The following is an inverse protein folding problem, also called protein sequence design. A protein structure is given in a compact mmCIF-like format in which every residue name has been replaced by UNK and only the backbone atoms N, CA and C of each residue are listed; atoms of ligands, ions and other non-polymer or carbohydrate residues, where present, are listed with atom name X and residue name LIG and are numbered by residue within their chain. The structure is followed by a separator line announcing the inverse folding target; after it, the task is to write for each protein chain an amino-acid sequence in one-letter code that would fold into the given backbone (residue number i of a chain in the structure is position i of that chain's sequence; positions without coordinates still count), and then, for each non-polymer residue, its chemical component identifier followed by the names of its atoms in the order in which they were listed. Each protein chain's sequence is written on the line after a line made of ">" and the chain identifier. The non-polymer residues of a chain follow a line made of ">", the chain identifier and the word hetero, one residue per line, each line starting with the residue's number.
data_IF_973131435989
#
_entry.id   IF_973131435989
#
_cell.length_a   1.000
_cell.length_b   1.000
_cell.length_c   1.000
_cell.angle_alpha   90.00
_cell.angle_beta   90.00
_cell.angle_gamma   90.00
#
_symmetry.space_group_name_H-M   'P 1'
#
loop_
_entity.id
_entity.type
_entity.pdbx_description
1 polymer ?
#
# COMPACT_ATOMS: atom_id res chain seq x y z
N UNK A 1 21.52 -2.13 -27.59
CA UNK A 1 20.12 -2.15 -28.11
C UNK A 1 19.53 -3.16 -27.67
N UNK A 2 18.38 -3.10 -26.48
CA UNK A 2 18.17 -4.36 -25.24
C UNK A 2 16.49 -3.87 -25.26
N UNK A 3 15.53 -5.18 -25.00
CA UNK A 3 14.37 -5.16 -24.76
C UNK A 3 13.94 -6.00 -23.43
N UNK A 4 13.49 -5.57 -22.63
CA UNK A 4 13.15 -6.11 -21.51
C UNK A 4 11.46 -6.62 -21.10
N UNK A 5 10.52 -7.62 -20.64
CA UNK A 5 9.12 -7.49 -20.53
C UNK A 5 8.99 -7.33 -18.77
N UNK A 6 8.31 -6.30 -18.91
CA UNK A 6 8.03 -5.96 -17.26
C UNK A 6 6.75 -6.77 -16.84
N UNK A 7 6.98 -7.07 -15.20
CA UNK A 7 5.71 -8.18 -14.53
C UNK A 7 4.55 -7.66 -14.89
N UNK A 8 4.13 -6.44 -15.59
CA UNK A 8 2.55 -6.55 -15.95
C UNK A 8 2.28 -6.32 -17.57
N UNK A 9 3.60 -6.99 -17.66
CA UNK A 9 3.61 -7.48 -19.23
C UNK A 9 3.69 -6.78 -20.10
N UNK A 10 4.38 -5.19 -20.02
CA UNK A 10 4.54 -4.19 -20.95
C UNK A 10 5.96 -4.87 -21.34
N UNK A 11 5.84 -4.30 -22.49
CA UNK A 11 7.57 -3.98 -23.41
C UNK A 11 8.50 -3.01 -22.96
N UNK A 12 9.15 -2.86 -22.56
CA UNK A 12 9.96 -2.06 -22.63
C UNK A 12 11.43 -2.07 -23.62
N UNK A 13 11.69 -1.00 -24.00
CA UNK A 13 12.49 -0.73 -25.05
C UNK A 13 14.19 -0.03 -25.19
N UNK A 14 15.26 -0.22 -24.98
CA UNK A 14 16.31 0.70 -24.56
C UNK A 14 17.03 1.37 -25.77
N UNK A 15 15.85 2.78 -26.37
CA UNK A 15 16.16 2.80 -27.79
C UNK A 15 17.15 4.12 -27.95
N UNK A 16 18.25 3.57 -27.93
CA UNK A 16 20.14 4.41 -27.64
C UNK A 16 19.84 5.62 -28.36
N UNK A 17 19.75 5.45 -29.85
CA UNK A 17 19.70 6.37 -30.56
C UNK A 17 19.34 7.57 -30.63
N UNK A 18 17.82 7.32 -29.87
CA UNK A 18 16.66 8.43 -29.60
C UNK A 18 17.28 9.06 -28.07
N UNK A 19 18.06 7.99 -27.07
CA UNK A 19 18.27 9.08 -25.83
C UNK A 19 17.34 9.06 -25.15
N UNK A 20 16.81 7.65 -25.07
CA UNK A 20 15.52 7.05 -24.44
C UNK A 20 15.20 5.90 -24.09
N UNK A 21 14.07 5.45 -22.97
CA UNK A 21 13.61 3.91 -22.61
C UNK A 21 12.25 4.21 -23.39
N UNK A 22 11.50 3.33 -23.80
CA UNK A 22 10.33 3.13 -24.84
C UNK A 22 9.67 2.70 -23.73
N UNK A 23 7.90 2.43 -23.69
CA UNK A 23 7.01 1.34 -23.01
C UNK A 23 6.03 1.20 -23.87
N UNK A 24 6.17 -0.28 -24.35
CA UNK A 24 4.68 -0.43 -25.16
C UNK A 24 3.67 -1.10 -24.46
N UNK A 25 2.78 -0.64 -24.08
CA UNK A 25 1.41 -1.06 -23.25
C UNK A 25 0.49 -1.22 -23.84
N UNK A 26 -0.65 -1.89 -24.19
CA UNK A 26 -1.88 -2.19 -24.60
C UNK A 26 -1.23 -2.08 -26.42
N UNK A 27 -0.05 -2.41 -27.44
CA UNK A 27 0.48 -1.95 -28.57
C UNK A 27 0.54 -0.02 -28.77
N UNK A 28 0.52 0.49 -27.55
CA UNK A 28 0.65 1.86 -27.93
C UNK A 28 2.04 2.24 -27.52
N UNK A 29 3.02 2.76 -28.20
CA UNK A 29 4.33 3.19 -27.66
C UNK A 29 4.74 4.35 -27.33
N UNK A 30 5.56 4.56 -25.84
CA UNK A 30 5.48 6.10 -25.46
C UNK A 30 6.62 6.37 -24.69
N UNK A 31 7.38 7.61 -24.51
CA UNK A 31 8.85 7.31 -23.98
C UNK A 31 8.20 7.03 -22.23
N UNK A 32 9.12 6.30 -21.90
CA UNK A 32 9.24 6.02 -20.49
C UNK A 32 10.30 6.59 -19.26
N UNK A 33 11.29 6.87 -20.00
CA UNK A 33 12.58 7.73 -19.32
C UNK A 33 13.46 8.29 -20.57
N UNK A 34 13.85 9.60 -19.94
CA UNK A 34 14.75 10.24 -21.15
C UNK A 34 13.97 11.16 -21.67
N UNK A 35 14.56 12.50 -22.10
CA UNK A 35 14.14 13.96 -22.57
C UNK A 35 14.51 13.32 -24.35
N UNK A 36 15.00 12.58 -24.32
CA UNK A 36 15.84 12.31 -26.13
C UNK A 36 17.25 13.40 -26.48
N UNK A 37 17.47 14.21 -25.49
CA UNK A 37 19.07 15.06 -25.48
C UNK A 37 19.53 14.48 -24.25
N UNK A 38 21.20 13.22 -25.07
CA UNK A 38 21.95 12.78 -24.54
C UNK A 38 22.39 13.74 -23.50
N UNK A 39 22.54 13.23 -22.09
CA UNK A 39 23.34 13.61 -21.06
C UNK A 39 23.53 12.71 -19.94
N UNK A 40 24.00 13.40 -18.46
CA UNK A 40 23.06 12.88 -17.51
C UNK A 40 23.10 13.67 -16.29
N UNK A 41 21.66 13.58 -16.11
CA UNK A 41 21.05 14.20 -15.09
C UNK A 41 19.79 14.16 -14.76
N UNK A 42 18.68 14.68 -13.75
CA UNK A 42 17.66 14.50 -13.45
C UNK A 42 17.72 13.03 -12.60
N UNK A 43 18.69 12.71 -11.59
CA UNK A 43 18.55 12.19 -10.49
C UNK A 43 17.63 12.20 -9.58
N UNK A 44 16.89 11.57 -9.20
CA UNK A 44 16.17 11.78 -7.96
C UNK A 44 14.69 12.43 -8.12
N UNK A 45 14.98 12.67 -10.16
CA UNK A 45 13.24 13.45 -10.03
C UNK A 45 12.60 12.51 -11.07
N UNK A 46 11.58 12.61 -11.54
CA UNK A 46 10.84 12.09 -12.80
C UNK A 46 11.65 11.22 -13.84
N UNK A 47 11.69 10.18 -14.12
CA UNK A 47 12.37 9.39 -15.21
C UNK A 47 12.26 9.69 -16.60
N UNK A 48 10.84 10.55 -16.93
CA UNK A 48 11.16 11.21 -18.34
C UNK A 48 11.51 12.34 -18.21
N UNK A 49 12.20 13.09 -17.47
CA UNK A 49 12.77 14.19 -17.67
C UNK A 49 14.47 13.95 -16.73
N UNK A 50 14.57 12.81 -17.02
CA UNK A 50 16.33 12.89 -16.75
C UNK A 50 16.81 12.47 -18.19
N UNK A 51 17.98 13.21 -18.27
CA UNK A 51 18.75 13.04 -19.62
C UNK A 51 19.73 11.47 -19.26
N UNK A 52 19.37 10.47 -20.13
CA UNK A 52 20.13 9.33 -20.57
C UNK A 52 20.67 9.50 -21.70
N UNK A 53 22.12 8.95 -21.99
CA UNK A 53 22.96 9.07 -22.83
C UNK A 53 22.89 7.26 -23.47
N UNK A 54 22.19 7.27 -24.75
CA UNK A 54 22.47 6.16 -25.22
C UNK A 54 22.32 4.87 -24.28
N UNK A 55 21.34 4.73 -24.13
CA UNK A 55 20.66 3.90 -23.33
C UNK A 55 21.09 1.75 -24.28
N UNK A 56 21.74 1.22 -23.40
CA UNK A 56 22.31 0.31 -24.47
C UNK A 56 21.33 -1.22 -23.77
N UNK A 57 20.89 -1.15 -22.25
CA UNK A 57 20.33 -2.26 -21.76
C UNK A 57 19.34 -1.94 -20.85
N UNK A 58 18.45 -2.61 -21.12
CA UNK A 58 16.97 -2.78 -19.28
C UNK A 58 16.75 -4.13 -18.96
N UNK A 59 16.28 -3.98 -17.83
CA UNK A 59 16.39 -5.10 -17.14
C UNK A 59 15.49 -4.92 -15.74
N UNK A 60 14.39 -5.57 -15.43
CA UNK A 60 13.18 -5.59 -14.30
C UNK A 60 14.21 -6.34 -13.04
N UNK A 61 13.73 -5.68 -12.06
CA UNK A 61 14.33 -6.89 -10.72
C UNK A 61 12.86 -7.49 -9.85
N UNK A 62 12.82 -8.54 -9.34
CA UNK A 62 11.53 -8.89 -8.92
C UNK A 62 10.67 -7.71 -7.98
N UNK A 63 11.16 -6.72 -7.78
CA UNK A 63 10.32 -5.80 -7.35
C UNK A 63 9.22 -4.70 -8.61
N UNK A 64 9.94 -5.02 -9.17
CA UNK A 64 9.49 -3.94 -10.66
C UNK A 64 10.35 -2.67 -10.64
N UNK A 65 11.29 -2.41 -10.16
CA UNK A 65 12.04 -1.65 -10.48
C UNK A 65 12.70 -1.63 -12.00
N UNK A 66 12.98 -0.57 -12.68
CA UNK A 66 13.86 -0.90 -13.80
C UNK A 66 15.28 -0.32 -13.76
N UNK A 67 16.14 -1.20 -14.32
CA UNK A 67 17.28 -0.89 -13.73
C UNK A 67 17.82 -0.11 -15.40
N UNK A 68 18.38 0.30 -15.68
CA UNK A 68 19.08 1.44 -17.16
C UNK A 68 20.34 1.42 -17.20
N UNK A 69 20.92 0.32 -18.27
CA UNK A 69 22.41 0.96 -18.27
C UNK A 69 22.32 1.69 -19.82
N UNK A 70 23.43 2.93 -19.39
CA UNK A 70 23.30 4.48 -20.38
C UNK A 70 24.56 4.58 -19.91
N UNK A 71 25.74 4.81 -21.31
CA UNK A 71 26.98 5.66 -21.44
C UNK A 71 27.53 4.61 -19.98
N UNK A 72 28.45 5.20 -19.11
CA UNK A 72 29.22 4.18 -18.29
C UNK A 72 28.50 4.04 -17.18
N UNK A 73 27.08 3.75 -17.58
CA UNK A 73 26.65 3.75 -15.81
C UNK A 73 25.53 2.85 -15.89
N UNK A 74 24.95 2.82 -14.71
CA UNK A 74 23.46 1.72 -14.69
C UNK A 74 22.68 2.64 -13.72
N UNK A 75 21.24 2.93 -13.72
CA UNK A 75 20.07 3.69 -13.04
C UNK A 75 19.16 2.71 -13.04
N UNK A 76 18.79 2.91 -11.80
CA UNK A 76 17.37 2.29 -11.24
C UNK A 76 16.43 3.61 -11.46
N UNK A 77 14.98 3.21 -11.59
CA UNK A 77 13.67 3.80 -12.24
C UNK A 77 13.11 2.96 -11.01
N UNK A 78 12.70 3.69 -10.13
CA UNK A 78 11.78 3.27 -8.57
C UNK A 78 10.18 3.18 -9.36
N UNK A 79 9.51 2.18 -8.80
CA UNK A 79 8.51 1.35 -9.29
C UNK A 79 7.89 1.70 -10.74
N UNK A 80 9.22 1.09 -11.38
CA UNK A 80 8.88 1.68 -12.97
C UNK A 80 7.35 1.04 -14.03
N UNK A 81 6.77 -0.02 -13.20
CA UNK A 81 5.62 -0.83 -13.26
C UNK A 81 5.22 -0.72 -11.31
N UNK A 82 4.25 -0.58 -11.66
CA UNK A 82 3.28 -0.82 -10.92
C UNK A 82 3.19 -2.66 -10.57
N UNK A 83 3.76 -3.56 -9.94
CA UNK A 83 3.45 -5.15 -10.35
C UNK A 83 2.07 -5.12 -9.74
N UNK A 84 0.81 -5.48 -10.10
CA UNK A 84 0.06 -6.56 -9.25
C UNK A 84 0.71 -6.81 -7.94
N UNK A 85 0.89 -6.01 -7.04
CA UNK A 85 1.25 -7.00 -5.30
C UNK A 85 -0.17 -7.37 -4.99
N UNK A 86 -0.75 -8.82 -5.02
CA UNK A 86 -1.52 -9.31 -4.13
C UNK A 86 -1.65 -9.06 -2.88
N UNK A 87 -2.02 -7.93 -2.17
CA UNK A 87 -1.51 -7.44 -0.61
C UNK A 87 -2.34 -9.08 0.31
N UNK A 88 -1.60 -9.69 1.04
CA UNK A 88 -2.67 -9.76 2.30
C UNK A 88 -2.02 -9.51 3.62
N UNK A 89 -3.42 -9.01 4.30
CA UNK A 89 -3.26 -8.39 5.46
C UNK A 89 -4.08 -9.26 6.65
N UNK A 90 -3.47 -9.23 7.56
CA UNK A 90 -4.25 -9.67 9.15
C UNK A 90 -4.74 -9.15 10.01
N UNK A 91 -5.80 -8.80 9.92
CA UNK A 91 -6.51 -8.36 11.22
C UNK A 91 -6.67 -8.92 12.48
N UNK A 92 -5.71 -8.29 13.22
CA UNK A 92 -5.54 -9.02 14.71
C UNK A 92 -6.59 -9.61 15.63
N UNK A 93 -7.65 -8.22 15.66
CA UNK A 93 -9.37 -8.25 16.60
C UNK A 93 -10.26 -7.30 15.65
N UNK A 94 -11.22 -7.84 15.43
CA UNK A 94 -12.25 -7.84 14.76
C UNK A 94 -13.96 -8.37 15.41
N UNK A 95 -14.73 -7.00 15.43
CA UNK A 95 -15.83 -7.51 16.11
C UNK A 95 -17.30 -7.10 15.94
N UNK A 96 -18.25 -7.85 15.86
CA UNK A 96 -19.43 -7.65 15.68
C UNK A 96 -20.47 -7.71 17.20
N UNK A 97 -20.74 -6.16 17.29
CA UNK A 97 -21.35 -6.14 18.72
C UNK A 97 -20.73 -6.59 20.06
N UNK A 98 -19.65 -7.00 20.13
CA UNK A 98 -19.02 -7.77 21.26
C UNK A 98 -18.67 -6.84 22.08
N UNK A 99 -18.48 -7.54 23.27
CA UNK A 99 -17.42 -6.56 24.53
C UNK A 99 -18.02 -5.46 24.93
N UNK A 100 -19.40 -5.23 25.00
CA UNK A 100 -20.07 -4.08 25.37
C UNK A 100 -20.76 -3.53 24.48
N UNK A 101 -20.76 -4.15 23.13
CA UNK A 101 -21.47 -3.31 22.03
C UNK A 101 -20.60 -3.04 21.10
N UNK A 102 -19.41 -3.70 20.85
CA UNK A 102 -18.51 -2.72 20.19
C UNK A 102 -18.63 -3.57 18.39
N UNK A 103 -18.63 -2.78 17.66
CA UNK A 103 -18.28 -3.46 16.36
C UNK A 103 -17.08 -2.55 15.25
N UNK A 104 -16.51 -3.53 14.67
CA UNK A 104 -15.76 -2.56 13.66
C UNK A 104 -15.75 -2.58 12.64
N UNK A 105 -15.28 -1.65 11.93
CA UNK A 105 -15.67 -0.80 10.40
C UNK A 105 -13.93 -1.48 9.58
N UNK A 106 -13.85 -1.66 8.84
CA UNK A 106 -12.48 -1.96 7.90
C UNK A 106 -13.08 -1.16 6.74
N UNK A 107 -11.71 -0.40 6.41
CA UNK A 107 -11.49 0.57 5.33
C UNK A 107 -10.44 0.34 4.65
N UNK A 108 -10.54 -0.04 3.14
CA UNK A 108 -9.44 -0.71 2.42
C UNK A 108 -9.31 0.62 0.93
N UNK A 109 -8.25 0.84 0.98
CA UNK A 109 -8.28 2.22 0.02
C UNK A 109 -7.72 1.47 -0.95
N UNK A 110 -7.90 1.39 -2.59
CA UNK A 110 -7.42 0.91 -3.60
C UNK A 110 -5.99 2.10 -4.14
N UNK A 111 -4.65 1.49 -3.91
CA UNK A 111 -3.80 2.44 -3.96
C UNK A 111 -2.41 1.80 -5.03
N UNK A 112 -3.15 1.00 -5.92
CA UNK A 112 -2.46 0.16 -7.01
C UNK A 112 -1.97 0.97 -7.94
N UNK A 113 -2.48 2.09 -8.21
CA UNK A 113 -2.13 3.32 -9.38
C UNK A 113 -3.23 2.86 -10.44
N UNK A 114 -4.16 2.23 -10.62
CA UNK A 114 -4.98 2.11 -11.50
C UNK A 114 -6.27 1.22 -10.88
N UNK A 115 -7.51 0.99 -11.93
CA UNK A 115 -8.66 0.69 -11.12
C UNK A 115 -8.86 -0.88 -10.65
N UNK A 116 -9.60 -1.22 -9.95
CA UNK A 116 -9.73 -2.64 -9.71
C UNK A 116 -11.05 -3.15 -10.14
N UNK A 117 -11.23 -4.20 -10.62
CA UNK A 117 -12.39 -4.77 -10.74
C UNK A 117 -13.00 -5.79 -9.39
N UNK A 118 -14.49 -5.68 -9.75
CA UNK A 118 -15.42 -6.65 -8.68
C UNK A 118 -14.77 -8.00 -8.23
N UNK A 119 -14.43 -8.25 -7.25
CA UNK A 119 -14.20 -9.17 -6.46
C UNK A 119 -12.57 -8.92 -6.43
N UNK A 120 -11.85 -8.10 -6.86
CA UNK A 120 -10.18 -8.02 -6.94
C UNK A 120 -9.93 -8.09 -5.20
N UNK A 121 -10.84 -7.74 -4.31
CA UNK A 121 -10.51 -7.65 -3.25
C UNK A 121 -11.51 -8.49 -2.39
N UNK A 122 -11.04 -9.36 -1.20
CA UNK A 122 -11.71 -10.33 -0.56
C UNK A 122 -11.60 -10.53 1.41
N UNK A 123 -12.17 -10.55 1.91
CA UNK A 123 -11.64 -10.61 3.37
C UNK A 123 -12.91 -12.02 3.82
N UNK A 124 -11.77 -12.75 4.71
CA UNK A 124 -12.19 -14.27 4.94
C UNK A 124 -12.05 -14.03 6.58
N UNK A 125 -13.09 -14.48 7.55
CA UNK A 125 -13.15 -14.18 8.79
C UNK A 125 -12.62 -15.61 9.54
N UNK A 126 -12.16 -15.37 10.90
CA UNK A 126 -11.86 -16.65 11.19
C UNK A 126 -12.38 -16.16 13.03
N UNK A 127 -12.78 -17.48 13.27
CA UNK A 127 -12.44 -16.99 15.05
C UNK A 127 -11.61 -17.78 15.63
N UNK A 128 -11.62 -17.69 17.17
CA UNK A 128 -10.72 -17.70 17.97
C UNK A 128 -9.67 -19.13 17.83
N UNK A 129 -10.70 -20.30 17.24
CA UNK A 129 -9.76 -22.03 17.15
C UNK A 129 -9.06 -21.50 15.91
N UNK A 130 -9.35 -20.66 14.93
CA UNK A 130 -8.66 -20.51 13.73
C UNK A 130 -9.92 -21.05 12.03
N UNK A 131 -11.57 -21.51 13.06
CA UNK A 131 -12.12 -21.61 11.93
C UNK A 131 -12.53 -20.47 10.90
N UNK A 132 -13.37 -20.75 9.76
CA UNK A 132 -13.75 -19.93 9.11
C UNK A 132 -14.95 -19.43 9.32
N UNK A 133 -15.57 -18.55 9.32
CA UNK A 133 -17.00 -17.81 10.04
C UNK A 133 -17.54 -16.53 8.82
N UNK A 134 -18.74 -17.26 8.84
CA UNK A 134 -19.26 -16.16 7.64
C UNK A 134 -19.05 -16.53 5.86
N UNK A 135 -19.81 -15.61 5.11
CA UNK A 135 -19.59 -15.77 4.11
C UNK A 135 -18.43 -15.05 3.78
N UNK A 136 -17.60 -14.44 4.22
CA UNK A 136 -17.17 -13.46 3.88
C UNK A 136 -17.27 -11.92 3.16
N UNK A 137 -16.56 -11.59 2.78
CA UNK A 137 -16.60 -10.13 2.29
C UNK A 137 -15.93 -9.85 0.62
N UNK A 138 -16.51 -8.96 -0.20
CA UNK A 138 -15.88 -8.82 -1.93
C UNK A 138 -16.35 -7.48 -2.04
N UNK A 139 -15.00 -6.82 -2.72
CA UNK A 139 -15.57 -5.36 -3.37
C UNK A 139 -16.03 -5.07 -4.07
N UNK A 140 -16.42 -4.19 -4.58
CA UNK A 140 -17.19 -3.99 -5.95
C UNK A 140 -15.81 -3.46 -6.31
N UNK A 141 -16.07 -3.15 -7.80
CA UNK A 141 -14.99 -1.83 -8.62
C UNK A 141 -14.90 -1.13 -8.08
N UNK A 142 -13.12 -0.48 -7.78
CA UNK A 142 -13.06 0.53 -7.42
C UNK A 142 -12.34 1.27 -8.11
N UNK A 143 -12.02 2.52 -8.77
CA UNK A 143 -11.12 3.42 -9.22
C UNK A 143 -10.20 3.66 -7.75
N UNK A 144 -8.55 3.89 -8.46
CA UNK A 144 -7.34 4.57 -7.96
C UNK A 144 -7.88 5.56 -6.72
N UNK A 145 -7.64 5.31 -5.53
CA UNK A 145 -7.35 6.49 -4.34
C UNK A 145 -9.21 5.83 -3.83
N UNK A 146 -10.13 5.16 -4.20
CA UNK A 146 -11.30 5.18 -3.74
C UNK A 146 -11.18 4.29 -2.70
N UNK A 147 -12.25 4.59 -1.74
CA UNK A 147 -12.11 3.41 -0.61
C UNK A 147 -13.22 2.40 -0.34
N UNK A 148 -13.39 1.03 -0.29
CA UNK A 148 -14.19 -0.18 0.12
C UNK A 148 -14.32 0.09 1.82
N UNK A 149 -15.79 0.20 2.45
CA UNK A 149 -15.72 0.35 3.36
C UNK A 149 -16.92 -0.80 3.93
N UNK A 150 -15.85 -1.71 4.90
CA UNK A 150 -16.68 -2.74 5.42
C UNK A 150 -16.79 -3.28 7.17
N UNK A 151 -18.40 -2.86 7.70
CA UNK A 151 -19.09 -2.99 8.74
C UNK A 151 -19.45 -4.31 9.11
N UNK A 152 -18.69 -4.98 9.94
CA UNK A 152 -18.65 -6.31 10.91
C UNK A 152 -20.16 -6.61 11.06
N UNK A 153 -20.86 -5.74 10.85
CA UNK A 153 -22.56 -6.16 11.58
C UNK A 153 -23.23 -5.79 10.41
N UNK A 154 -22.93 -6.53 9.13
CA UNK A 154 -23.24 -6.45 7.67
C UNK A 154 -23.95 -7.92 7.90
N UNK A 155 -23.84 -8.85 8.58
CA UNK A 155 -24.17 -10.73 8.37
C UNK A 155 -23.40 -11.19 7.89
N UNK A 156 -22.03 -10.99 7.16
CA UNK A 156 -20.92 -11.60 6.58
C UNK A 156 -19.88 -11.95 7.33
N UNK A 157 -19.68 -11.38 8.72
CA UNK A 157 -18.89 -12.36 9.25
C UNK A 157 -19.50 -12.94 10.42
N UNK A 158 -19.03 -12.24 11.86
CA UNK A 158 -19.17 -12.53 13.23
C UNK A 158 -21.04 -12.99 13.35
N UNK A 159 -21.26 -13.30 14.33
CA UNK A 159 -22.67 -13.38 14.97
C UNK A 159 -22.57 -12.36 15.79
N UNK A 160 -23.83 -11.65 16.17
CA UNK A 160 -23.78 -10.55 17.36
C UNK A 160 -23.08 -10.48 18.33
N UNK A 161 -22.26 -10.40 19.07
CA UNK A 161 -21.41 -10.56 20.38
C UNK A 161 -20.52 -11.48 20.00
N UNK A 162 -20.21 -11.60 18.78
CA UNK A 162 -18.86 -12.35 18.13
C UNK A 162 -17.37 -11.56 17.88
N UNK A 163 -16.31 -12.22 18.24
CA UNK A 163 -15.42 -11.93 17.64
C UNK A 163 -14.48 -12.74 17.31
N UNK A 164 -13.25 -11.83 16.09
CA UNK A 164 -12.06 -13.16 15.80
C UNK A 164 -11.41 -12.28 14.81
N UNK A 165 -10.38 -12.85 13.61
CA UNK A 165 -10.04 -12.27 12.91
C UNK A 165 -10.15 -12.17 11.62
N UNK A 166 -9.70 -11.48 10.85
CA UNK A 166 -9.62 -11.37 8.93
C UNK A 166 -8.63 -11.37 8.56
N UNK A 167 -8.64 -11.46 7.14
CA UNK A 167 -7.56 -11.62 6.35
C UNK A 167 -7.81 -11.17 4.79
N UNK A 168 -7.47 -10.28 4.26
CA UNK A 168 -8.16 -9.18 3.02
C UNK A 168 -6.54 -9.63 2.58
N UNK A 169 -7.18 -10.45 1.42
CA UNK A 169 -6.78 -10.65 -0.09
C UNK A 169 -6.73 -10.02 -0.60
N UNK A 170 -5.87 -8.95 -1.83
CA UNK A 170 -6.28 -8.14 -2.83
C UNK A 170 -5.32 -8.55 -4.20
N UNK A 171 -5.94 -8.38 -5.29
CA UNK A 171 -4.90 -8.54 -6.28
C UNK A 171 -3.75 -7.65 -6.56
N UNK A 172 -4.07 -6.27 -6.12
CA UNK A 172 -2.98 -5.20 -5.96
C UNK A 172 -2.73 -5.33 -4.61
N UNK A 173 -2.40 -3.72 -5.00
CA UNK A 173 -1.87 -3.11 -3.74
C UNK A 173 -3.20 -2.05 -3.46
N UNK A 174 -3.23 -2.48 -1.83
CA UNK A 174 -4.19 -1.98 -1.02
C UNK A 174 -3.80 -1.40 0.23
N UNK A 175 -4.39 -0.47 0.64
CA UNK A 175 -4.00 0.02 2.02
C UNK A 175 -4.89 0.00 2.59
N UNK A 176 -5.03 -0.75 4.00
CA UNK A 176 -6.42 -0.89 4.63
C UNK A 176 -5.81 -0.28 6.52
N UNK A 177 -7.41 0.00 7.07
CA UNK A 177 -7.40 -0.16 8.35
C UNK A 177 -8.53 -0.31 8.55
N UNK A 178 -8.73 -0.48 10.55
CA UNK A 178 -9.81 -0.75 11.20
C UNK A 178 -10.02 0.75 11.95
N UNK A 179 -11.58 0.57 12.46
CA UNK A 179 -12.10 1.65 13.33
C UNK A 179 -12.81 0.57 14.62
N UNK A 180 -12.81 1.19 15.51
CA UNK A 180 -14.15 0.12 16.71
C UNK A 180 -14.96 1.22 17.08
N UNK A 181 -16.27 0.99 16.61
CA UNK A 181 -16.82 1.71 16.87
C UNK A 181 -18.00 1.16 18.57
N UNK A 182 -18.30 1.87 19.58
CA UNK A 182 -18.89 1.76 20.43
C UNK A 182 -20.03 1.92 20.39
N UNK A 183 -21.25 1.37 21.39
CA UNK A 183 -22.26 1.92 21.47
C UNK A 183 -22.69 3.46 21.92
N UNK A 184 -23.31 4.00 20.88
CA UNK A 184 -23.41 5.82 20.96
C UNK A 184 -22.12 6.37 20.62
N UNK A 185 -20.93 6.40 19.80
CA UNK A 185 -20.11 6.54 19.26
C UNK A 185 -18.81 6.44 19.17
N UNK A 186 -17.76 7.23 18.82
CA UNK A 186 -16.35 6.74 18.82
C UNK A 186 -15.69 6.06 19.58
N UNK A 187 -15.36 4.61 19.55
CA UNK A 187 -14.01 4.34 20.12
C UNK A 187 -12.58 4.15 18.83
N UNK A 188 -11.43 4.48 19.40
CA UNK A 188 -10.58 4.51 17.80
C UNK A 188 -9.20 3.04 18.46
N UNK A 189 -9.16 2.12 17.51
CA UNK A 189 -8.27 1.72 17.50
C UNK A 189 -8.23 1.05 15.90
N UNK A 190 -6.81 1.62 15.72
CA UNK A 190 -6.20 1.70 14.41
C UNK A 190 -5.11 1.06 13.78
N UNK A 191 -5.02 -0.28 12.54
CA UNK A 191 -4.54 -0.42 12.33
C UNK A 191 -4.29 -0.38 10.97
N UNK A 192 -3.04 -0.39 10.39
CA UNK A 192 -2.61 0.56 8.88
C UNK A 192 -0.83 -0.04 8.08
N UNK A 193 -1.66 -0.86 7.02
CA UNK A 193 -0.44 -1.06 6.16
C UNK A 193 -0.27 0.39 4.95
N UNK A 194 1.23 0.26 5.32
CA UNK A 194 1.58 1.38 3.68
C UNK A 194 1.71 0.77 2.38
N UNK A 195 1.44 1.85 1.83
CA UNK A 195 2.07 1.53 0.45
C UNK A 195 3.19 1.07 0.75
N UNK A 196 4.11 0.46 -0.60
CA UNK A 196 5.48 0.13 -0.82
C UNK A 196 5.80 1.56 -1.50
N UNK A 197 6.42 2.28 -0.86
CA UNK A 197 7.30 3.66 -1.13
C UNK A 197 8.23 4.05 0.21
N UNK A 198 9.45 4.55 0.03
CA UNK A 198 10.28 4.32 0.49
C UNK A 198 9.85 6.12 1.37
N UNK A 199 9.72 6.44 2.61
CA UNK A 199 8.68 7.61 3.17
C UNK A 199 7.47 8.13 2.74
N UNK A 200 6.93 7.06 2.92
CA UNK A 200 5.23 7.16 2.61
C UNK A 200 5.28 7.72 4.31
N UNK A 201 3.84 8.75 4.35
CA UNK A 201 3.20 8.80 5.40
C UNK A 201 1.88 8.58 5.76
N UNK A 202 1.64 8.03 7.14
CA UNK A 202 0.31 7.63 7.48
C UNK A 202 -0.35 8.59 8.54
N UNK A 203 -1.85 9.30 7.76
CA UNK A 203 -2.32 9.95 8.84
C UNK A 203 -2.49 8.80 9.79
N UNK A 204 -3.07 8.72 11.19
CA UNK A 204 -3.67 8.29 12.12
C UNK A 204 -4.86 9.20 12.25
N UNK A 205 -6.10 8.81 12.55
CA UNK A 205 -7.15 10.12 13.30
C UNK A 205 -6.24 10.09 14.86
N UNK A 206 -7.36 11.13 15.38
CA UNK A 206 -6.89 11.68 16.58
C UNK A 206 -6.87 10.02 17.39
N UNK A 207 -5.57 10.71 18.10
CA UNK A 207 -5.19 9.65 19.02
C UNK A 207 -5.18 10.14 20.42
N UNK A 208 -5.40 9.81 21.63
CA UNK A 208 -6.23 9.85 22.90
C UNK A 208 -5.31 9.49 23.73
N UNK A 209 -4.60 10.57 24.94
CA UNK A 209 -3.95 10.12 25.52
C UNK A 209 -4.86 10.90 27.31
N UNK A 210 -5.37 9.86 27.97
CA UNK A 210 -5.95 10.43 28.89
C UNK A 210 -7.46 10.77 28.84
N UNK A 211 -7.70 11.06 27.50
CA UNK A 211 -9.18 12.01 27.14
C UNK A 211 -10.29 11.02 27.34
N UNK A 212 -11.61 11.97 27.91
CA UNK A 212 -12.89 10.88 27.93
C UNK A 212 -13.06 10.11 28.55
N UNK A 213 -12.52 10.23 29.97
CA UNK A 213 -13.03 9.28 30.80
C UNK A 213 -11.11 8.25 30.95
N UNK A 214 -10.32 8.59 30.63
CA UNK A 214 -9.12 8.27 31.52
C UNK A 214 -8.68 7.16 29.77
N UNK A 215 -9.30 7.51 28.98
CA UNK A 215 -8.86 6.73 27.62
C UNK A 215 -8.05 6.80 26.95
N UNK A 216 -6.64 6.00 26.32
CA UNK A 216 -5.54 6.26 25.78
C UNK A 216 -5.75 5.15 24.72
N UNK A 217 -5.04 5.86 23.37
CA UNK A 217 -4.62 5.14 22.36
C UNK A 217 -3.07 4.48 22.18
N UNK A 218 -3.01 3.46 21.74
CA UNK A 218 -1.65 2.48 21.28
C UNK A 218 -1.60 3.00 19.58
N UNK A 219 -0.29 2.91 19.15
CA UNK A 219 0.45 2.70 18.02
C UNK A 219 1.33 1.50 17.78
N UNK A 220 1.01 0.46 16.93
CA UNK A 220 1.83 -0.74 16.73
C UNK A 220 2.05 -0.18 15.31
N UNK A 221 3.42 -0.44 15.07
CA UNK A 221 4.22 -0.97 13.93
C UNK A 221 4.49 -2.23 13.52
N UNK A 222 4.65 -2.85 12.47
CA UNK A 222 5.04 -3.94 11.55
C UNK A 222 6.00 -4.16 10.69
N UNK A 223 6.93 -4.39 10.25
CA UNK A 223 7.62 -4.35 9.08
C UNK A 223 7.64 -5.57 8.10
N UNK A 224 6.61 -5.05 6.92
CA UNK A 224 6.29 -6.18 5.58
C UNK A 224 7.22 -5.99 4.90
N UNK A 225 8.26 -5.74 4.76
CA UNK A 225 9.64 -5.82 4.07
C UNK A 225 10.51 -6.97 4.24
N UNK A 226 11.26 -7.16 2.80
CA UNK A 226 12.33 -8.07 3.23
C UNK A 226 13.85 -7.75 4.01
N UNK A 227 13.82 -6.79 4.52
CA UNK A 227 14.80 -5.48 4.95
C UNK A 227 14.70 -4.82 6.71
N UNK A 228 15.42 -5.29 7.01
CA UNK A 228 15.15 -4.40 8.40
C UNK A 228 14.78 -2.85 8.46
N UNK A 229 14.13 -2.33 8.87
CA UNK A 229 13.55 -1.00 9.10
C UNK A 229 12.97 -0.57 10.38
N UNK A 230 12.87 1.16 10.35
CA UNK A 230 12.70 1.51 11.41
C UNK A 230 11.66 2.32 11.29
N UNK A 231 10.84 2.42 11.76
CA UNK A 231 9.37 3.57 11.71
C UNK A 231 9.16 4.53 12.20
N UNK A 232 9.39 5.84 12.26
CA UNK A 232 8.89 7.16 13.10
C UNK A 232 7.63 7.25 13.00
N UNK A 233 6.56 7.39 14.53
CA UNK A 233 5.68 8.33 14.46
C UNK A 233 6.06 9.69 14.90
N UNK A 234 5.37 10.03 14.55
CA UNK A 234 4.90 11.87 14.74
C UNK A 234 3.84 12.17 14.73
N UNK A 235 3.96 12.66 16.16
CA UNK A 235 2.43 13.19 16.86
C UNK A 235 2.32 14.54 16.40
N UNK A 236 0.95 15.64 16.40
CA UNK A 236 0.71 16.34 15.98
C UNK A 236 -0.41 16.94 16.56
N UNK A 237 -0.71 18.21 17.00
CA UNK A 237 -1.52 18.55 17.45
C UNK A 237 -2.90 19.23 16.30
N UNK A 238 -4.24 19.42 16.64
CA UNK A 238 -4.54 19.44 15.40
C UNK A 238 -4.48 20.90 14.63
N UNK A 239 -4.10 21.16 15.26
CA UNK A 239 -3.67 22.95 14.12
C UNK A 239 -1.87 22.69 13.52
N UNK A 240 -1.63 21.17 13.77
CA UNK A 240 -0.38 21.00 12.39
C UNK A 240 1.03 21.15 13.40
N UNK A 241 1.10 21.37 14.58
CA UNK A 241 2.54 21.66 15.53
C UNK A 241 2.43 20.25 15.84
N UNK A 242 4.19 19.78 15.81
CA UNK A 242 4.57 18.79 16.52
C UNK A 242 4.21 18.68 17.97
N UNK A 243 3.55 17.64 18.29
CA UNK A 243 3.77 17.69 20.34
C UNK A 243 4.89 16.80 20.55
N UNK A 244 5.34 15.80 19.52
CA UNK A 244 6.26 14.45 19.60
C UNK A 244 6.71 13.88 18.82
N UNK A 245 7.59 13.01 18.69
CA UNK A 245 7.71 11.75 17.82
C UNK A 245 8.55 10.38 18.67
N UNK A 246 8.32 9.61 18.32
CA UNK A 246 9.14 7.95 19.10
C UNK A 246 9.49 7.54 17.47
N UNK A 247 10.58 6.99 17.98
CA UNK A 247 11.23 5.78 17.21
C UNK A 247 11.34 4.57 16.86
N UNK A 248 10.86 3.52 16.41
CA UNK A 248 11.08 2.17 16.36
C UNK A 248 12.24 1.87 16.80
N UNK A 249 12.82 0.52 17.50
CA UNK A 249 14.09 -0.33 17.38
C UNK A 249 13.97 -0.62 15.82
N UNK A 250 15.08 -1.41 14.82
CA UNK A 250 14.80 -1.93 14.36
C UNK A 250 14.10 -3.31 14.08
N UNK A 251 12.92 -3.53 13.16
CA UNK A 251 11.84 -3.85 12.61
C UNK A 251 12.74 -4.99 12.03
N UNK A 252 12.59 -6.69 12.28
CA UNK A 252 13.21 -7.34 11.36
C UNK A 252 11.65 -7.53 10.59
N UNK A 253 12.10 -8.13 9.22
CA UNK A 253 11.04 -9.03 8.23
C UNK A 253 10.33 -10.06 8.80
#
# INVERSE_FOLDING_TARGET
>A
MDVAVAPNADLFIADGNNHRVRRVSGGIITTFAGTGAAGCGGDGGPANQAQVSSPTGVTFDTAGNLFISHDTRIREVYGATPRQHPTTLDFPVLMNRAFGGYTTTIYVENSSGGPLAAGAMTINYYDRTGATVGAGDSSPALPDGAVWVVAQNNGHSFADGGAGTGVLHASDRVTAFTNQEIPGGDGSAYDGQLPYSFGATLYAPAILNNAYGQYSTGIGTMNASDSSLTATVTYRYPYGSQAGSETSRPLGP
#
